data_IF_655243674417
#
_entry.id   IF_655243674417
#
_cell.length_a   1.000
_cell.length_b   1.000
_cell.length_c   1.000
_cell.angle_alpha   90.00
_cell.angle_beta   90.00
_cell.angle_gamma   90.00
#
_symmetry.space_group_name_H-M   'P 1'
#
loop_
_entity.id
_entity.type
_entity.pdbx_description
1 polymer ?
#
# COMPACT_ATOMS: atom_id res chain seq x y z
N UNK A 1 3.33 11.59 19.28
CA UNK A 1 2.19 11.14 18.98
C UNK A 1 1.78 9.73 19.08
N UNK A 2 1.47 9.37 20.06
CA UNK A 2 0.74 7.58 20.13
C UNK A 2 -0.46 7.19 19.67
N UNK A 3 -0.19 6.41 19.25
CA UNK A 3 -1.24 5.68 18.58
C UNK A 3 -2.09 5.24 19.78
N UNK A 4 -3.98 4.99 18.64
CA UNK A 4 -4.57 4.13 20.07
C UNK A 4 -4.55 3.75 20.70
N UNK A 5 -3.93 2.49 20.28
CA UNK A 5 -3.39 1.35 21.22
C UNK A 5 -2.49 1.86 22.09
N UNK A 6 -1.57 2.98 22.29
CA UNK A 6 -0.48 3.37 23.05
C UNK A 6 -1.54 3.94 24.04
N UNK A 7 -2.57 4.96 23.81
CA UNK A 7 -3.38 5.88 24.67
C UNK A 7 -4.43 5.21 25.44
N UNK A 8 -4.64 3.62 24.88
CA UNK A 8 -5.08 2.92 25.92
C UNK A 8 -5.15 2.41 26.84
N UNK A 9 -3.31 1.68 26.44
CA UNK A 9 -2.57 0.70 27.33
C UNK A 9 -2.17 2.40 28.53
N UNK A 10 -2.19 3.59 28.24
CA UNK A 10 -1.53 4.24 28.97
C UNK A 10 -2.77 4.59 29.95
N UNK A 11 -3.98 4.84 29.35
CA UNK A 11 -5.43 5.49 30.03
C UNK A 11 -5.75 3.79 30.55
N UNK A 12 -5.59 2.61 30.95
CA UNK A 12 -5.63 1.63 31.71
C UNK A 12 -4.85 1.48 32.51
N UNK A 13 -3.52 1.62 32.42
CA UNK A 13 -2.48 2.36 33.70
C UNK A 13 -2.80 3.16 34.55
N UNK A 14 -2.92 3.99 34.18
CA UNK A 14 -3.60 4.89 34.94
C UNK A 14 -4.57 4.87 35.84
N UNK A 15 -5.94 4.50 35.26
CA UNK A 15 -6.89 4.05 35.82
C UNK A 15 -7.21 2.74 37.02
N UNK A 16 -5.74 2.14 36.67
CA UNK A 16 -5.56 1.56 37.76
C UNK A 16 -4.43 1.78 38.71
N UNK A 17 -3.93 2.66 38.72
CA UNK A 17 -3.04 3.59 39.11
C UNK A 17 -3.82 4.20 40.62
N UNK A 18 -4.87 5.20 39.79
CA UNK A 18 -6.04 5.90 40.14
C UNK A 18 -6.49 5.10 41.52
N UNK A 19 -7.00 3.84 40.80
CA UNK A 19 -8.10 2.62 41.81
C UNK A 19 -7.25 2.34 43.58
N UNK A 20 -5.72 1.93 43.23
CA UNK A 20 -5.29 1.38 43.97
C UNK A 20 -4.97 2.74 44.98
N UNK A 21 -4.92 4.24 44.69
CA UNK A 21 -4.54 5.05 45.28
C UNK A 21 -5.48 5.35 46.33
N UNK A 22 -6.98 5.29 45.75
CA UNK A 22 -7.95 5.44 45.88
C UNK A 22 -8.47 4.18 47.15
N UNK A 23 -8.34 2.69 47.04
CA UNK A 23 -8.30 2.03 47.84
C UNK A 23 -8.52 2.37 49.47
N UNK A 24 -7.36 2.87 49.87
CA UNK A 24 -7.56 3.27 51.58
C UNK A 24 -8.65 3.86 51.88
N UNK A 25 -9.52 4.77 50.95
CA UNK A 25 -10.47 5.75 51.22
C UNK A 25 -11.60 5.29 51.15
N UNK A 26 -11.88 4.23 50.41
CA UNK A 26 -12.89 3.38 50.05
C UNK A 26 -12.93 1.95 51.05
N UNK A 27 -12.08 1.35 51.63
CA UNK A 27 -12.10 0.45 52.52
C UNK A 27 -11.79 0.75 53.85
N UNK A 28 -12.68 0.40 54.80
CA UNK A 28 -12.27 0.93 56.21
C UNK A 28 -10.95 -0.21 56.85
N UNK A 29 -11.06 -1.34 56.22
CA UNK A 29 -10.74 -2.62 56.52
C UNK A 29 -9.11 -2.60 55.96
N UNK A 30 -8.49 -3.64 56.55
CA UNK A 30 -7.46 -3.92 56.11
C UNK A 30 -7.27 -5.29 55.26
N UNK A 31 -8.62 -5.11 54.04
CA UNK A 31 -8.73 -6.56 53.40
C UNK A 31 -8.55 -6.26 52.13
N UNK A 32 -8.24 -6.75 51.40
CA UNK A 32 -7.45 -6.98 50.11
C UNK A 32 -8.79 -6.74 48.42
N UNK A 33 -9.36 -5.49 48.62
CA UNK A 33 -10.55 -5.60 47.92
C UNK A 33 -10.42 -6.13 46.18
N UNK A 34 -11.48 -6.35 45.65
CA UNK A 34 -10.54 -6.47 44.35
C UNK A 34 -11.50 -5.75 43.26
N UNK A 35 -10.31 -5.14 42.66
CA UNK A 35 -10.48 -4.05 41.22
C UNK A 35 -11.19 -4.81 40.46
N UNK A 36 -11.91 -4.57 39.05
CA UNK A 36 -12.11 -4.78 38.33
C UNK A 36 -11.65 -3.97 36.91
N UNK A 37 -10.84 -4.16 36.27
CA UNK A 37 -10.52 -3.37 35.02
C UNK A 37 -10.76 -3.80 34.20
N UNK A 38 -12.22 -3.00 33.27
CA UNK A 38 -12.76 -3.21 32.15
C UNK A 38 -12.73 -2.36 30.94
N UNK A 39 -12.24 -3.50 30.06
CA UNK A 39 -11.65 -2.72 29.02
C UNK A 39 -11.85 -2.82 27.41
N UNK A 40 -12.39 -2.52 26.21
CA UNK A 40 -12.77 -3.16 25.08
C UNK A 40 -11.85 -3.14 24.22
N UNK A 41 -10.36 -2.20 24.05
CA UNK A 41 -9.03 -3.32 23.15
C UNK A 41 -8.63 -4.49 23.90
N UNK A 42 -9.21 -5.37 22.75
CA UNK A 42 -8.63 -7.20 23.48
C UNK A 42 -7.05 -6.85 23.06
N UNK A 43 -6.13 -6.28 22.70
CA UNK A 43 -4.68 -6.23 22.52
C UNK A 43 -4.20 -5.48 23.75
N UNK A 44 -4.84 -4.36 24.12
CA UNK A 44 -4.44 -4.23 25.54
C UNK A 44 -4.82 -4.90 26.92
N UNK A 45 -5.79 -5.94 26.79
CA UNK A 45 -6.03 -6.66 27.90
C UNK A 45 -4.87 -8.09 27.64
N UNK A 46 -4.75 -8.65 26.46
CA UNK A 46 -3.62 -9.61 26.29
C UNK A 46 -2.15 -9.06 26.84
N UNK A 47 -1.62 -7.66 26.26
CA UNK A 47 -0.65 -7.00 26.77
C UNK A 47 -0.18 -7.11 28.34
N UNK A 48 -1.36 -6.76 29.09
CA UNK A 48 -1.42 -7.03 30.37
C UNK A 48 -2.01 -7.85 31.00
N UNK A 49 -2.53 -9.50 30.31
CA UNK A 49 -2.21 -10.39 30.98
C UNK A 49 -0.76 -11.63 30.70
N UNK A 50 -0.02 -11.03 29.53
CA UNK A 50 0.81 -11.71 28.87
C UNK A 50 2.05 -10.80 29.13
N UNK A 51 3.41 -10.84 28.01
CA UNK A 51 3.92 -10.19 27.92
C UNK A 51 3.63 -8.21 27.73
N UNK A 52 4.92 -7.69 28.27
CA UNK A 52 4.56 -6.27 27.72
C UNK A 52 4.62 -6.08 26.49
N UNK A 53 4.02 -5.27 25.40
CA UNK A 53 3.89 -4.82 24.31
C UNK A 53 5.39 -4.02 23.83
N UNK A 54 6.00 -3.98 22.90
CA UNK A 54 6.89 -3.38 22.44
C UNK A 54 6.90 -1.99 22.17
N UNK A 55 5.81 -1.39 22.40
CA UNK A 55 4.70 0.01 22.64
C UNK A 55 4.41 0.16 24.21
N UNK A 56 4.59 1.45 24.75
CA UNK A 56 4.20 1.81 25.72
C UNK A 56 4.24 0.52 26.92
N UNK A 57 6.02 0.47 26.49
CA UNK A 57 6.05 -0.89 27.41
C UNK A 57 6.72 -0.59 29.38
N UNK A 58 6.90 0.76 29.34
CA UNK A 58 6.41 1.36 30.76
C UNK A 58 5.05 1.41 31.34
N UNK A 59 3.82 1.29 30.35
CA UNK A 59 2.33 1.02 31.28
C UNK A 59 2.10 -0.24 31.39
N UNK A 60 2.70 -1.26 30.65
CA UNK A 60 2.32 -2.40 30.96
C UNK A 60 3.20 -3.25 31.98
N UNK A 61 4.54 -2.40 32.25
CA UNK A 61 5.28 -3.12 33.60
C UNK A 61 4.71 -2.56 34.66
N UNK A 62 4.25 -1.29 34.76
CA UNK A 62 3.75 -0.56 35.38
C UNK A 62 2.26 -1.51 35.98
N UNK A 63 1.47 -1.65 35.05
CA UNK A 63 0.46 -2.64 35.34
C UNK A 63 0.87 -4.11 35.81
N UNK A 64 1.67 -4.67 35.59
CA UNK A 64 2.21 -5.76 36.11
C UNK A 64 2.88 -5.44 37.60
N UNK A 65 3.36 -4.49 37.65
CA UNK A 65 3.85 -4.44 39.33
C UNK A 65 2.54 -4.38 40.15
N UNK A 66 1.47 -3.50 39.47
CA UNK A 66 0.11 -3.25 40.19
C UNK A 66 -0.65 -5.16 40.38
N UNK A 67 -0.39 -5.83 39.26
CA UNK A 67 -1.22 -6.93 39.27
C UNK A 67 -0.74 -7.89 40.12
N UNK A 68 0.49 -8.25 40.46
CA UNK A 68 1.39 -8.72 41.80
C UNK A 68 1.02 -8.26 43.03
N UNK A 69 0.77 -6.87 43.17
CA UNK A 69 0.42 -6.23 44.53
C UNK A 69 -0.71 -6.36 45.10
N UNK A 70 -1.56 -6.57 43.68
CA UNK A 70 -3.22 -5.49 44.46
C UNK A 70 -4.12 -6.99 43.62
N UNK A 71 -5.77 -7.38 44.17
CA UNK A 71 -6.38 -8.34 43.86
C UNK A 71 -7.25 -7.65 42.41
N UNK A 72 -6.31 -7.82 41.43
CA UNK A 72 -7.08 -7.08 40.13
C UNK A 72 -6.89 -8.10 39.19
N UNK A 73 -8.70 -8.03 38.75
CA UNK A 73 -9.30 -8.67 37.41
C UNK A 73 -8.95 -7.76 36.64
N UNK A 74 -9.32 -8.44 35.20
CA UNK A 74 -9.55 -8.03 33.65
C UNK A 74 -10.99 -8.49 33.25
N UNK A 75 -11.20 -7.61 32.97
CA UNK A 75 -12.64 -8.13 32.10
C UNK A 75 -12.61 -7.29 31.04
N UNK A 76 -13.25 -7.88 29.50
CA UNK A 76 -13.63 -7.50 28.28
C UNK A 76 -14.72 -6.71 28.70
N UNK A 77 -14.65 -5.63 28.16
CA UNK A 77 -16.50 -5.09 27.72
C UNK A 77 -16.23 -4.67 26.32
N UNK A 78 -17.88 -4.69 25.88
CA UNK A 78 -17.84 -4.01 24.36
C UNK A 78 -17.79 -2.91 24.45
N UNK A 79 -17.25 -1.76 23.42
CA UNK A 79 -17.10 -0.51 23.14
C UNK A 79 -18.60 -0.38 22.28
N UNK A 80 -19.04 0.75 22.34
CA UNK A 80 -20.20 1.87 21.56
C UNK A 80 -21.52 0.88 21.81
N UNK A 81 -21.63 0.03 22.92
CA UNK A 81 -22.78 -0.64 23.50
C UNK A 81 -23.62 0.25 24.52
N UNK A 82 -23.45 1.46 25.16
CA UNK A 82 -24.01 2.42 25.68
C UNK A 82 -23.61 1.67 27.53
N UNK A 83 -22.63 1.17 27.76
CA UNK A 83 -21.93 0.85 29.17
C UNK A 83 -21.74 2.33 29.19
N UNK A 84 -22.16 3.07 30.45
CA UNK A 84 -21.99 4.59 30.90
C UNK A 84 -20.68 4.53 31.00
N UNK A 85 -19.95 3.60 31.81
CA UNK A 85 -18.15 3.62 32.35
C UNK A 85 -16.84 3.69 30.99
N UNK A 86 -17.79 3.01 30.33
CA UNK A 86 -16.55 2.67 28.82
C UNK A 86 -17.03 3.86 28.07
N UNK A 87 -18.71 4.05 27.81
CA UNK A 87 -18.89 5.47 26.94
C UNK A 87 -18.28 7.00 27.48
N UNK A 88 -18.02 7.02 28.81
CA UNK A 88 -17.60 8.39 29.65
C UNK A 88 -15.98 8.38 29.54
N UNK A 89 -15.32 7.04 29.41
CA UNK A 89 -13.52 6.46 29.29
C UNK A 89 -13.72 7.29 27.85
N UNK A 90 -14.22 7.01 26.70
CA UNK A 90 -13.67 6.83 25.46
C UNK A 90 -14.61 8.62 24.95
N UNK A 91 -15.29 9.18 25.97
CA UNK A 91 -15.65 10.86 25.99
C UNK A 91 -14.67 11.65 26.54
N UNK A 92 -13.75 11.09 27.84
CA UNK A 92 -12.84 12.08 28.19
C UNK A 92 -11.54 11.66 27.05
N UNK A 93 -11.42 10.39 27.01
CA UNK A 93 -10.17 10.47 25.69
C UNK A 93 -10.22 11.03 24.20
N UNK A 94 -11.48 11.32 23.57
CA UNK A 94 -12.05 12.60 22.77
C UNK A 94 -11.49 13.09 23.27
N UNK A 95 -12.32 14.30 24.13
CA UNK A 95 -11.91 15.32 25.08
C UNK A 95 -10.45 16.03 25.67
N UNK A 96 -9.74 14.95 25.69
CA UNK A 96 -7.95 15.01 25.82
C UNK A 96 -7.35 15.29 24.55
N UNK A 97 -7.99 14.90 23.11
CA UNK A 97 -7.55 14.95 22.13
C UNK A 97 -7.68 15.86 21.57
N UNK A 98 -9.06 16.84 21.54
CA UNK A 98 -9.25 18.23 21.96
C UNK A 98 -8.75 18.99 22.38
N UNK A 99 -8.25 19.00 23.60
CA UNK A 99 -7.56 20.29 24.45
C UNK A 99 -6.13 20.58 23.91
N UNK A 100 -5.97 21.69 24.09
CA UNK A 100 -4.72 22.29 23.99
C UNK A 100 -3.72 21.96 25.07
N UNK A 101 -3.95 21.32 26.28
CA UNK A 101 -3.76 20.79 27.72
C UNK A 101 -2.57 20.85 27.70
N UNK A 102 -1.53 21.12 28.59
CA UNK A 102 0.36 21.08 28.29
C UNK A 102 0.34 19.94 27.95
N UNK A 103 1.45 19.78 27.24
CA UNK A 103 2.16 18.30 26.68
C UNK A 103 2.38 17.21 27.90
N UNK A 104 1.53 16.05 27.17
CA UNK A 104 2.32 14.88 28.58
C UNK A 104 3.70 15.39 29.07
N UNK A 105 4.02 15.29 30.56
CA UNK A 105 5.34 15.34 30.56
C UNK A 105 5.72 13.58 31.16
N UNK A 106 6.66 13.20 31.13
CA UNK A 106 7.75 12.24 31.46
C UNK A 106 7.52 10.85 30.30
N UNK A 107 7.12 9.70 30.63
CA UNK A 107 7.14 8.72 30.06
C UNK A 107 6.42 9.02 29.05
N UNK A 108 5.29 9.57 29.26
CA UNK A 108 4.34 9.30 28.74
C UNK A 108 4.58 10.73 27.13
N UNK A 109 5.18 11.49 27.43
CA UNK A 109 5.67 12.24 26.15
C UNK A 109 6.43 11.57 25.40
N UNK A 110 6.74 10.21 25.87
CA UNK A 110 8.28 9.95 25.01
C UNK A 110 7.70 9.39 23.57
N UNK A 111 8.17 9.63 22.94
CA UNK A 111 7.39 8.73 21.00
C UNK A 111 7.35 7.26 21.28
N UNK A 112 6.17 6.43 21.21
CA UNK A 112 5.99 5.29 21.05
C UNK A 112 6.99 4.67 19.75
N UNK A 113 7.49 3.12 20.17
CA UNK A 113 7.70 2.51 18.60
C UNK A 113 6.93 2.68 17.71
N UNK A 114 5.64 2.17 17.87
CA UNK A 114 4.36 3.03 17.10
C UNK A 114 4.35 3.89 16.29
N UNK A 115 4.62 5.22 17.08
CA UNK A 115 4.08 6.04 16.52
C UNK A 115 5.53 6.94 16.03
N UNK A 116 6.37 6.66 15.79
CA UNK A 116 8.20 6.51 15.20
C UNK A 116 7.92 5.53 13.70
N UNK A 117 7.57 4.58 13.78
CA UNK A 117 6.88 3.35 12.74
C UNK A 117 6.51 4.59 11.95
N UNK A 118 5.47 4.90 12.42
CA UNK A 118 4.25 5.88 11.69
C UNK A 118 4.76 7.17 11.25
N UNK A 119 4.99 7.58 11.75
CA UNK A 119 6.05 8.89 11.27
C UNK A 119 6.79 8.81 10.21
N UNK A 120 8.05 7.53 10.16
CA UNK A 120 9.06 7.15 9.54
C UNK A 120 8.10 6.71 8.13
N UNK A 121 6.86 5.78 8.02
CA UNK A 121 5.74 5.42 6.54
C UNK A 121 5.47 6.70 6.31
N UNK A 122 5.17 8.20 6.47
CA UNK A 122 4.86 9.27 6.24
C UNK A 122 5.70 9.55 5.68
N UNK A 123 6.63 9.83 6.34
CA UNK A 123 7.80 10.73 5.33
C UNK A 123 8.39 9.64 4.31
N UNK A 124 8.65 8.68 4.41
CA UNK A 124 9.28 8.00 3.10
C UNK A 124 7.94 7.75 2.14
N UNK A 125 6.77 7.83 2.11
CA UNK A 125 5.51 8.36 1.29
C UNK A 125 5.54 9.57 0.75
N UNK A 126 5.95 10.97 1.48
CA UNK A 126 6.03 11.71 1.26
C UNK A 126 7.52 11.84 0.03
N UNK A 127 8.61 11.93 0.83
CA UNK A 127 9.40 11.57 -0.27
C UNK A 127 9.41 10.99 -1.32
N UNK A 128 9.02 9.97 -1.27
CA UNK A 128 8.25 9.06 -2.34
C UNK A 128 7.87 9.58 -3.47
N UNK A 129 6.94 10.01 -3.18
CA UNK A 129 5.48 11.44 -4.10
C UNK A 129 6.38 12.68 -4.38
N UNK A 130 7.33 13.12 -3.70
CA UNK A 130 7.95 14.33 -3.86
C UNK A 130 9.31 13.90 -4.94
N UNK A 131 9.82 13.00 -4.75
CA UNK A 131 10.66 12.44 -5.84
C UNK A 131 9.78 11.93 -7.31
N UNK A 132 9.13 11.40 -6.69
CA UNK A 132 8.32 10.78 -8.06
C UNK A 132 7.94 12.30 -8.61
N UNK A 133 7.32 13.09 -8.47
CA UNK A 133 6.87 14.18 -8.93
C UNK A 133 8.37 14.94 -10.20
N UNK A 134 8.85 15.30 -9.23
CA UNK A 134 10.55 15.18 -10.05
C UNK A 134 10.43 14.33 -11.31
N UNK A 135 10.65 13.26 -11.09
CA UNK A 135 11.36 12.33 -11.98
C UNK A 135 10.21 11.80 -12.89
N UNK A 136 8.91 12.24 -13.08
CA UNK A 136 8.07 11.92 -13.63
C UNK A 136 8.13 12.64 -14.85
N UNK A 137 8.31 14.44 -14.83
CA UNK A 137 8.98 14.94 -15.92
C UNK A 137 9.83 14.50 -17.11
N UNK A 138 10.76 13.97 -16.80
CA UNK A 138 11.73 13.58 -17.60
C UNK A 138 11.04 11.99 -18.54
N UNK A 139 10.44 11.55 -18.33
CA UNK A 139 9.79 10.55 -18.96
C UNK A 139 9.03 10.85 -20.43
N UNK A 140 9.38 10.10 -21.23
CA UNK A 140 9.47 10.36 -22.70
C UNK A 140 7.69 10.85 -23.00
N UNK A 141 7.51 11.30 -24.01
CA UNK A 141 6.12 11.60 -24.40
C UNK A 141 5.18 10.24 -25.13
N UNK A 142 5.86 9.62 -25.48
CA UNK A 142 5.92 8.37 -25.79
C UNK A 142 5.77 7.52 -24.35
N UNK A 143 6.28 7.36 -23.66
CA UNK A 143 6.06 6.53 -22.51
C UNK A 143 4.65 6.96 -21.42
N UNK A 144 4.52 8.29 -21.76
CA UNK A 144 3.37 9.35 -20.88
C UNK A 144 2.11 9.24 -21.60
N UNK A 145 2.39 8.88 -23.27
CA UNK A 145 1.16 8.48 -23.84
C UNK A 145 0.71 6.98 -23.60
N UNK A 146 1.36 5.88 -23.09
CA UNK A 146 0.59 5.03 -22.65
C UNK A 146 -0.18 4.54 -21.26
N UNK A 147 -0.11 6.20 -20.56
CA UNK A 147 -1.05 5.82 -19.37
C UNK A 147 -2.57 5.95 -19.46
N UNK A 148 -3.29 5.48 -20.41
CA UNK A 148 -4.45 4.85 -21.10
C UNK A 148 -5.62 4.68 -19.61
N UNK A 149 -5.00 3.88 -18.73
CA UNK A 149 -5.70 3.07 -17.72
C UNK A 149 -5.12 3.94 -16.41
N UNK A 150 -4.12 4.96 -16.29
CA UNK A 150 -4.08 5.05 -15.11
C UNK A 150 -3.72 6.76 -15.07
N UNK A 151 -4.27 7.39 -14.44
CA UNK A 151 -4.19 8.66 -14.76
C UNK A 151 -3.14 9.70 -14.02
N UNK A 152 -2.23 8.58 -13.74
CA UNK A 152 -0.83 8.87 -13.45
C UNK A 152 -0.29 8.27 -13.58
N UNK A 153 0.97 7.81 -13.86
CA UNK A 153 1.66 6.81 -13.74
C UNK A 153 2.19 6.73 -12.26
N UNK A 154 1.65 6.15 -11.28
CA UNK A 154 2.08 6.67 -10.08
C UNK A 154 3.30 5.54 -9.95
N UNK A 155 4.05 5.71 -8.72
CA UNK A 155 5.14 5.47 -8.60
C UNK A 155 4.75 4.00 -7.50
N UNK A 156 4.30 3.05 -8.00
CA UNK A 156 4.05 2.03 -7.54
C UNK A 156 5.16 1.01 -6.66
N UNK A 157 4.86 0.55 -5.44
CA UNK A 157 5.81 0.10 -4.41
C UNK A 157 4.94 -1.87 -4.53
N UNK A 158 4.42 -2.10 -5.11
CA UNK A 158 3.91 -3.47 -5.16
C UNK A 158 4.66 -3.88 -6.33
N UNK A 159 4.88 -4.56 -6.23
CA UNK A 159 4.93 -5.52 -7.63
C UNK A 159 3.95 -5.83 -8.63
N UNK A 160 3.71 -4.92 -9.73
CA UNK A 160 2.90 -4.86 -11.26
C UNK A 160 2.50 -6.35 -11.66
N UNK A 161 1.18 -6.34 -11.55
CA UNK A 161 0.70 -7.42 -12.59
C UNK A 161 1.41 -7.89 -13.61
N UNK A 162 2.14 -7.05 -14.30
CA UNK A 162 3.04 -7.28 -15.55
C UNK A 162 4.37 -8.20 -15.11
N UNK A 163 4.37 -8.53 -13.74
CA UNK A 163 5.57 -9.30 -13.93
C UNK A 163 5.13 -10.62 -13.38
N UNK A 164 3.91 -10.82 -13.42
CA UNK A 164 3.48 -12.37 -13.28
C UNK A 164 3.45 -12.91 -15.03
N UNK A 165 3.82 -12.01 -16.08
CA UNK A 165 3.88 -12.58 -17.22
C UNK A 165 4.40 -13.55 -17.67
N UNK A 166 4.41 -13.82 -18.73
CA UNK A 166 5.97 -15.03 -19.19
C UNK A 166 6.68 -13.97 -19.88
N UNK A 167 8.05 -14.36 -19.66
CA UNK A 167 9.30 -13.59 -20.13
C UNK A 167 9.36 -13.17 -21.40
N UNK A 168 9.10 -13.85 -22.48
CA UNK A 168 8.38 -13.93 -23.90
C UNK A 168 7.89 -12.61 -24.13
N UNK A 169 6.09 -12.49 -23.59
CA UNK A 169 5.68 -11.67 -23.38
C UNK A 169 6.02 -10.37 -22.72
N UNK A 170 6.47 -10.40 -21.91
CA UNK A 170 6.78 -9.20 -20.90
C UNK A 170 8.18 -8.47 -21.10
N UNK A 171 9.28 -9.19 -21.73
CA UNK A 171 9.91 -8.00 -22.61
C UNK A 171 9.60 -6.94 -24.04
N UNK A 172 8.45 -7.36 -24.64
CA UNK A 172 8.07 -7.36 -25.61
C UNK A 172 6.73 -6.08 -25.19
N UNK A 173 5.80 -6.39 -23.92
CA UNK A 173 5.47 -5.52 -23.32
C UNK A 173 5.93 -4.24 -22.68
N UNK A 174 6.99 -4.48 -22.07
CA UNK A 174 8.41 -3.17 -21.75
C UNK A 174 8.77 -2.34 -22.60
N UNK A 175 9.32 -3.31 -23.95
CA UNK A 175 9.63 -2.80 -25.21
C UNK A 175 8.61 -1.37 -25.85
N UNK A 176 7.25 -2.07 -25.93
CA UNK A 176 6.19 -1.81 -26.31
C UNK A 176 6.76 0.14 -25.85
N UNK A 177 6.20 -0.50 -24.26
CA UNK A 177 5.63 0.91 -23.32
C UNK A 177 7.16 1.90 -22.94
N UNK A 178 7.90 1.09 -23.30
CA UNK A 178 9.39 2.22 -23.11
C UNK A 178 9.60 2.81 -24.97
N UNK A 179 9.32 1.84 -26.11
CA UNK A 179 10.07 1.97 -27.36
C UNK A 179 11.50 1.93 -27.22
N UNK A 180 12.10 1.36 -26.39
CA UNK A 180 13.14 0.66 -26.11
C UNK A 180 12.97 -0.70 -26.73
N UNK A 181 13.78 -1.07 -27.75
CA UNK A 181 13.32 -2.75 -28.37
C UNK A 181 14.00 -2.73 -29.63
N UNK A 182 13.43 -4.03 -30.23
CA UNK A 182 13.66 -4.08 -31.69
C UNK A 182 12.52 -3.56 -32.71
N UNK A 183 13.28 -2.26 -33.12
CA UNK A 183 12.20 -1.03 -33.85
C UNK A 183 13.07 -0.24 -34.67
N UNK A 184 12.79 -0.06 -35.66
CA UNK A 184 14.14 0.63 -36.71
C UNK A 184 14.08 1.73 -36.21
N UNK A 185 13.92 2.74 -35.53
CA UNK A 185 14.15 4.04 -35.15
C UNK A 185 15.55 4.08 -33.97
N UNK A 186 14.96 2.69 -33.25
CA UNK A 186 16.02 2.48 -31.91
C UNK A 186 17.44 1.81 -32.89
N UNK A 187 17.19 1.07 -33.93
CA UNK A 187 18.31 0.63 -34.72
C UNK A 187 19.21 1.35 -35.04
N UNK A 188 18.50 2.48 -36.06
CA UNK A 188 18.99 3.83 -36.73
C UNK A 188 19.45 4.83 -35.73
N UNK A 189 18.88 4.99 -34.89
CA UNK A 189 19.92 6.35 -33.85
C UNK A 189 20.97 5.42 -33.18
N UNK A 190 21.46 4.22 -32.74
CA UNK A 190 22.35 3.54 -32.33
C UNK A 190 23.30 2.74 -33.40
N UNK A 191 23.18 2.61 -35.10
CA UNK A 191 24.00 2.57 -35.98
C UNK A 191 24.18 0.78 -35.85
N UNK A 192 23.03 -0.28 -35.28
CA UNK A 192 23.41 -1.72 -35.44
C UNK A 192 22.73 -2.02 -36.94
N UNK A 193 24.25 -2.89 -37.36
CA UNK A 193 24.47 -2.73 -38.66
C UNK A 193 23.72 -4.09 -39.55
N UNK A 194 23.18 -5.31 -38.57
CA UNK A 194 22.77 -6.45 -38.95
C UNK A 194 21.33 -6.77 -38.15
N UNK A 195 20.85 -5.52 -38.08
CA UNK A 195 19.58 -4.86 -37.45
C UNK A 195 18.27 -5.40 -38.78
N UNK A 196 17.16 -5.86 -38.52
CA UNK A 196 16.36 -6.26 -39.30
C UNK A 196 15.20 -4.99 -39.31
N UNK A 197 15.54 -3.50 -39.92
CA UNK A 197 14.58 -2.83 -39.73
C UNK A 197 13.02 -3.13 -40.16
N UNK A 198 12.65 -3.54 -40.88
CA UNK A 198 11.27 -4.16 -41.61
C UNK A 198 10.70 -5.06 -41.07
N UNK A 199 9.72 -5.45 -40.98
CA UNK A 199 8.68 -7.04 -41.06
C UNK A 199 8.55 -7.25 -42.58
N UNK A 200 8.07 -8.81 -42.16
CA UNK A 200 7.81 -9.37 -43.47
C UNK A 200 6.91 -8.40 -44.35
N UNK A 201 5.80 -7.75 -43.58
CA UNK A 201 4.82 -6.75 -44.68
C UNK A 201 5.35 -5.40 -45.25
N UNK A 202 6.64 -5.42 -44.72
CA UNK A 202 7.62 -4.71 -45.60
C UNK A 202 7.91 -3.27 -45.11
N UNK A 203 6.90 -3.05 -43.78
CA UNK A 203 6.65 -1.96 -42.85
C UNK A 203 7.78 -1.65 -42.10
N UNK A 204 8.41 -0.48 -41.37
CA UNK A 204 9.40 -0.30 -40.96
C UNK A 204 8.70 -0.72 -39.07
N UNK A 205 9.26 -1.59 -38.30
CA UNK A 205 9.39 -2.16 -36.76
C UNK A 205 9.06 -0.93 -36.68
N UNK A 206 7.67 -0.63 -35.86
CA UNK A 206 7.64 0.35 -35.22
C UNK A 206 6.74 -0.69 -33.56
N UNK A 207 6.97 0.11 -32.38
CA UNK A 207 5.88 -0.08 -31.23
C UNK A 207 4.17 -0.44 -31.41
N UNK A 208 3.75 0.00 -31.88
CA UNK A 208 2.67 -0.26 -32.30
C UNK A 208 2.23 -0.99 -33.87
N UNK A 209 2.89 -1.75 -34.58
CA UNK A 209 3.51 -2.42 -35.58
C UNK A 209 2.47 -3.45 -35.13
N UNK A 210 2.50 -4.57 -33.85
CA UNK A 210 2.30 -5.60 -33.62
C UNK A 210 0.08 -5.29 -34.33
N UNK A 211 -0.52 -4.10 -34.01
CA UNK A 211 -1.37 -3.92 -34.46
C UNK A 211 -1.71 -3.51 -35.62
N UNK A 212 -1.00 -3.17 -35.88
CA UNK A 212 -0.84 -2.24 -37.58
C UNK A 212 -0.49 -3.38 -38.60
N UNK A 213 0.31 -4.14 -38.50
CA UNK A 213 0.84 -5.09 -39.20
C UNK A 213 -0.91 -5.84 -39.98
N UNK A 214 -0.66 -5.97 -41.59
CA UNK A 214 -1.44 -7.03 -42.16
C UNK A 214 -1.74 -8.44 -41.90
N UNK A 215 -0.59 -8.96 -41.30
CA UNK A 215 -0.45 -10.37 -40.62
C UNK A 215 -1.12 -10.27 -39.66
N UNK A 216 -1.15 -9.85 -38.79
CA UNK A 216 -1.67 -9.72 -37.15
C UNK A 216 -3.30 -9.46 -37.67
N UNK A 217 -3.61 -8.17 -38.33
CA UNK A 217 -4.63 -8.00 -38.87
C UNK A 217 -5.51 -9.01 -39.07
N UNK A 218 -5.01 -10.34 -40.14
CA UNK A 218 -6.05 -11.11 -40.10
C UNK A 218 -6.74 -12.11 -39.03
N UNK A 219 -5.77 -11.93 -37.76
CA UNK A 219 -6.52 -12.66 -36.82
C UNK A 219 -7.39 -11.59 -35.83
N UNK A 220 -7.78 -10.75 -36.43
CA UNK A 220 -8.36 -9.75 -35.76
C UNK A 220 -9.87 -9.96 -35.12
N UNK A 221 -10.21 -11.00 -35.61
CA UNK A 221 -11.56 -11.88 -35.13
C UNK A 221 -11.31 -12.03 -33.96
N UNK A 222 -9.95 -12.93 -33.50
CA UNK A 222 -9.28 -13.15 -32.56
C UNK A 222 -8.86 -12.63 -31.39
N UNK A 223 -8.57 -11.31 -31.38
CA UNK A 223 -8.21 -10.31 -30.56
C UNK A 223 -8.74 -10.41 -28.96
N UNK A 224 -8.20 -9.89 -28.33
CA UNK A 224 -8.76 -9.74 -26.53
C UNK A 224 -9.34 -8.49 -26.75
N UNK A 225 -10.22 -8.26 -25.93
CA UNK A 225 -11.13 -7.10 -26.26
C UNK A 225 -11.18 -6.26 -27.76
N UNK A 226 -11.14 -7.05 -28.61
CA UNK A 226 -11.53 -6.34 -30.03
C UNK A 226 -12.29 -5.46 -30.03
N UNK A 227 -11.91 -4.36 -30.85
CA UNK A 227 -12.48 -2.75 -30.84
C UNK A 227 -13.56 -3.36 -31.98
N UNK A 228 -14.25 -2.29 -32.15
CA UNK A 228 -15.45 -2.47 -33.31
C UNK A 228 -14.71 -2.10 -34.58
N UNK A 229 -14.13 -1.57 -34.90
CA UNK A 229 -13.06 -1.30 -35.92
C UNK A 229 -11.52 -1.63 -35.93
N UNK A 230 -10.88 -1.71 -36.96
CA UNK A 230 -9.47 -2.53 -37.09
C UNK A 230 -8.46 -1.27 -36.81
N UNK A 231 -7.28 -1.32 -35.57
CA UNK A 231 -6.66 0.08 -36.10
C UNK A 231 -5.93 0.04 -37.09
N UNK A 232 -6.28 1.15 -37.39
CA UNK A 232 -5.51 1.85 -39.13
C UNK A 232 -4.42 2.96 -39.03
N UNK A 233 -4.15 3.20 -37.74
CA UNK A 233 -3.24 4.34 -37.60
C UNK A 233 -2.76 4.13 -36.08
N UNK A 234 -1.50 5.29 -35.48
CA UNK A 234 -0.58 4.82 -34.65
C UNK A 234 -2.18 5.44 -33.51
N UNK A 235 -2.74 6.06 -33.24
CA UNK A 235 -3.30 6.95 -32.28
C UNK A 235 -4.35 5.57 -31.69
N UNK A 236 -5.07 4.86 -32.92
CA UNK A 236 -6.01 3.57 -32.69
C UNK A 236 -5.11 2.46 -32.35
N UNK A 237 -4.34 2.38 -33.02
CA UNK A 237 -3.32 1.10 -32.26
C UNK A 237 -2.83 1.44 -30.89
N UNK A 238 -2.41 2.41 -30.45
CA UNK A 238 -1.86 2.81 -29.43
C UNK A 238 -2.79 2.47 -28.26
N UNK A 239 -4.10 3.52 -28.49
CA UNK A 239 -5.47 3.53 -27.68
C UNK A 239 -6.05 1.70 -27.35
N UNK A 240 -6.12 0.66 -28.49
CA UNK A 240 -6.13 -0.55 -28.53
C UNK A 240 -5.33 -1.11 -27.07
N UNK A 241 -3.85 -0.91 -27.54
CA UNK A 241 -2.68 -1.96 -26.93
C UNK A 241 -2.87 -1.04 -25.28
N UNK A 242 -2.82 0.02 -25.16
CA UNK A 242 -2.84 0.84 -24.00
C UNK A 242 -4.42 0.48 -23.30
N UNK A 243 -5.58 -0.64 -23.60
CA UNK A 243 -6.48 -0.62 -22.77
C UNK A 243 -6.47 -2.11 -22.47
N UNK A 244 -5.65 -3.09 -22.88
CA UNK A 244 -5.45 -4.60 -22.79
C UNK A 244 -4.57 -4.35 -21.07
N UNK A 245 -4.86 -5.69 -20.80
CA UNK A 245 -4.42 -6.47 -19.68
C UNK A 245 -3.05 -7.17 -19.79
N UNK A 246 -2.25 -7.59 -18.45
CA UNK A 246 -0.60 -8.31 -18.95
C UNK A 246 -2.03 -9.45 -19.70
N UNK A 247 -2.58 -10.24 -18.94
CA UNK A 247 -3.04 -11.45 -19.52
C UNK A 247 -3.40 -11.27 -21.20
N UNK A 248 -4.65 -10.17 -21.35
CA UNK A 248 -4.92 -9.77 -22.62
C UNK A 248 -3.69 -9.62 -23.98
N UNK A 249 -2.91 -9.17 -23.30
CA UNK A 249 -1.75 -9.02 -24.42
C UNK A 249 -0.96 -10.34 -24.71
N UNK A 250 -0.83 -10.96 -23.41
CA UNK A 250 -0.18 -12.73 -24.05
C UNK A 250 -1.38 -13.26 -25.41
N UNK A 251 -2.48 -13.32 -24.89
CA UNK A 251 -3.16 -14.00 -25.64
C UNK A 251 -3.08 -13.11 -27.30
N UNK A 252 -2.95 -11.78 -26.93
CA UNK A 252 -3.03 -11.30 -28.40
C UNK A 252 -1.76 -11.63 -28.97
N UNK A 253 -0.44 -11.83 -28.52
CA UNK A 253 0.51 -12.54 -28.77
C UNK A 253 0.38 -14.18 -29.72
N UNK A 254 -0.32 -14.65 -29.03
CA UNK A 254 -0.45 -16.38 -28.83
C UNK A 254 -1.22 -16.11 -30.22
N UNK A 255 -2.35 -15.38 -30.39
CA UNK A 255 -2.94 -15.32 -31.06
C UNK A 255 -2.44 -14.82 -32.77
N UNK A 256 -1.66 -14.48 -32.42
CA UNK A 256 -1.17 -13.44 -33.90
C UNK A 256 -0.03 -14.15 -34.27
N UNK A 257 0.95 -14.55 -33.32
CA UNK A 257 1.94 -15.08 -33.56
C UNK A 257 3.18 -14.18 -34.20
N UNK A 258 2.97 -12.79 -33.94
CA UNK A 258 3.48 -11.75 -34.60
C UNK A 258 4.99 -12.00 -34.34
N UNK A 259 5.56 -11.73 -33.01
CA UNK A 259 6.69 -11.42 -33.04
C UNK A 259 8.05 -12.85 -33.25
N UNK A 260 6.83 -14.22 -33.46
CA UNK A 260 7.46 -15.89 -33.67
C UNK A 260 7.80 -15.76 -35.22
N UNK A 261 6.73 -15.82 -36.17
CA UNK A 261 6.24 -15.81 -37.31
C UNK A 261 6.64 -14.99 -38.60
N UNK A 262 6.36 -13.34 -37.91
CA UNK A 262 5.91 -12.46 -39.29
C UNK A 262 7.02 -11.00 -38.83
N UNK A 263 7.34 -10.82 -37.44
CA UNK A 263 7.91 -9.68 -37.40
C UNK A 263 8.86 -10.13 -35.99
N UNK A 264 9.63 -11.45 -36.87
CA UNK A 264 10.85 -11.56 -35.49
C UNK A 264 12.13 -10.65 -35.53
N UNK A 265 13.01 -10.65 -34.76
CA UNK A 265 14.22 -9.85 -34.69
C UNK A 265 14.80 -10.13 -35.50
#
# INVERSE_FOLDING_TARGET
MSHVFDAEAVGACRALECAVKLLPCVTEDSSNPQIWLCLDNTSVIWGIRGSAAASSNWAYNRCHELLRQHNVGLKWAPGHMGIEGNEEADRLAKRAVSSTAAPAYGLEATPTVSGVRTVAKQLSQEARRKWWSGACGKLSDWYRGWSFSRPTVEYQVKAPPELTMPRHALHRWLALRSSHGDFSWYHRRFQHADARLTCVCGHNKSPEHLVLCRHSQRHFLHWPKRPAARPHNRATAVAYLGSLTPTDFVELLDCTQFYTRYCTR
#
